data_IF_349714097220
#
_entry.id   IF_349714097220
#
_cell.length_a   1.000
_cell.length_b   1.000
_cell.length_c   1.000
_cell.angle_alpha   90.00
_cell.angle_beta   90.00
_cell.angle_gamma   90.00
#
_symmetry.space_group_name_H-M   'P 1'
#
loop_
_entity.id
_entity.type
_entity.pdbx_description
1 polymer ?
#
# COMPACT_ATOMS: atom_id res chain seq x y z
N UNK A 1 -25.27 -6.75 25.33
CA UNK A 1 -24.99 -6.66 24.08
C UNK A 1 -24.84 -8.30 23.46
N UNK A 2 -25.82 -7.66 22.11
CA UNK A 2 -25.73 -8.95 21.13
C UNK A 2 -25.29 -9.13 19.97
N UNK A 3 -24.48 -10.13 19.94
CA UNK A 3 -23.31 -9.87 18.71
C UNK A 3 -24.64 -10.27 17.44
N UNK A 4 -24.15 -9.34 16.41
CA UNK A 4 -24.56 -9.35 14.90
C UNK A 4 -23.60 -10.48 14.59
N UNK A 5 -23.83 -11.64 13.78
CA UNK A 5 -22.91 -12.46 12.84
C UNK A 5 -23.33 -11.91 11.24
N UNK A 6 -22.31 -11.65 10.87
CA UNK A 6 -22.01 -11.28 9.28
C UNK A 6 -21.90 -11.96 8.76
N UNK A 7 -22.16 -12.69 7.66
CA UNK A 7 -21.36 -13.54 6.80
C UNK A 7 -20.57 -13.49 5.96
N UNK A 8 -19.32 -14.29 5.48
CA UNK A 8 -18.11 -14.08 5.36
C UNK A 8 -18.91 -13.68 3.50
N UNK A 9 -17.05 -13.06 2.86
CA UNK A 9 -17.92 -12.92 1.36
C UNK A 9 -17.75 -14.30 0.50
N UNK A 10 -18.29 -14.49 -0.58
CA UNK A 10 -18.56 -15.49 -1.20
C UNK A 10 -17.26 -15.91 -1.40
N UNK A 11 -16.54 -17.40 -1.99
CA UNK A 11 -15.54 -17.63 -2.12
C UNK A 11 -15.03 -17.70 -3.33
N UNK A 12 -16.29 -16.72 -4.37
CA UNK A 12 -15.36 -16.04 -5.31
C UNK A 12 -15.35 -14.95 -5.77
N UNK A 13 -15.55 -14.21 -4.54
CA UNK A 13 -14.78 -12.80 -4.79
C UNK A 13 -13.13 -12.19 -4.47
N UNK A 14 -12.84 -13.56 -3.94
CA UNK A 14 -11.50 -13.50 -4.60
C UNK A 14 -11.07 -14.16 -5.82
N UNK A 15 -10.54 -13.51 -7.28
CA UNK A 15 -10.16 -14.25 -8.40
C UNK A 15 -8.30 -14.03 -8.30
N UNK A 16 -7.95 -15.70 -8.07
CA UNK A 16 -6.61 -15.83 -7.84
C UNK A 16 -6.14 -15.35 -9.70
N UNK A 17 -6.83 -15.38 -10.33
CA UNK A 17 -5.98 -15.30 -11.56
C UNK A 17 -6.37 -14.27 -12.55
N UNK A 18 -7.02 -12.97 -11.62
CA UNK A 18 -7.22 -12.05 -11.89
C UNK A 18 -5.98 -11.65 -12.19
N UNK A 19 -5.84 -10.50 -13.63
CA UNK A 19 -4.80 -9.80 -14.18
C UNK A 19 -4.35 -8.96 -13.31
N UNK A 20 -3.20 -8.52 -12.70
CA UNK A 20 -2.29 -7.65 -11.68
C UNK A 20 -2.96 -6.09 -12.11
N UNK A 21 -3.80 -5.73 -11.12
CA UNK A 21 -3.96 -4.46 -10.58
C UNK A 21 -2.67 -3.16 -10.70
N UNK A 22 -2.98 -2.14 -11.30
CA UNK A 22 -2.17 -1.18 -11.22
C UNK A 22 -1.76 -0.91 -9.82
N UNK A 23 -2.30 -0.73 -8.83
CA UNK A 23 -1.83 -0.56 -7.17
C UNK A 23 -1.40 -2.10 -7.10
N UNK A 24 -1.49 -2.56 -7.23
CA UNK A 24 -0.75 -3.91 -6.98
C UNK A 24 0.95 -4.26 -7.67
N UNK A 25 0.42 -3.82 -9.17
CA UNK A 25 1.82 -3.37 -9.89
C UNK A 25 3.02 -2.48 -8.98
N UNK A 26 2.42 -1.36 -8.39
CA UNK A 26 3.30 -0.21 -7.69
C UNK A 26 3.56 -0.95 -6.59
N UNK A 27 2.95 -1.75 -5.65
CA UNK A 27 3.37 -2.01 -4.64
C UNK A 27 4.28 -3.22 -4.95
N UNK A 28 4.34 -4.24 -5.79
CA UNK A 28 5.68 -5.37 -6.49
C UNK A 28 6.58 -4.68 -6.60
N UNK A 29 6.42 -3.51 -7.56
CA UNK A 29 7.94 -2.50 -7.73
C UNK A 29 8.42 -2.18 -6.43
N UNK A 30 7.40 -2.03 -5.49
CA UNK A 30 8.28 -1.05 -4.21
C UNK A 30 9.10 -1.97 -4.03
N UNK A 31 8.60 -3.15 -3.45
CA UNK A 31 9.12 -4.35 -2.88
C UNK A 31 10.41 -4.63 -3.45
N UNK A 32 10.07 -4.78 -4.91
CA UNK A 32 11.62 -5.28 -5.75
C UNK A 32 12.62 -4.24 -5.00
N UNK A 33 12.82 -2.85 -5.28
CA UNK A 33 13.43 -1.66 -5.00
C UNK A 33 14.02 -2.12 -3.44
N UNK A 34 12.96 -2.72 -2.67
CA UNK A 34 13.73 -2.74 -0.90
C UNK A 34 14.10 -3.95 -1.23
N UNK A 35 14.16 -5.23 -2.24
CA UNK A 35 15.01 -6.34 -2.07
C UNK A 35 16.28 -6.27 -2.54
N UNK A 36 16.64 -5.19 -3.54
CA UNK A 36 17.67 -4.66 -4.06
C UNK A 36 18.39 -4.59 -2.78
N UNK A 37 17.98 -3.76 -1.85
CA UNK A 37 18.98 -3.54 -0.72
C UNK A 37 19.50 -4.18 0.21
N UNK A 38 18.28 -5.99 -0.10
CA UNK A 38 18.53 -6.67 0.83
C UNK A 38 19.96 -7.63 0.59
N UNK A 39 20.61 -8.20 1.81
CA UNK A 39 21.72 -8.75 1.60
C UNK A 39 20.86 -10.17 0.66
N UNK A 40 21.65 -10.36 -0.39
CA UNK A 40 21.50 -11.69 -1.09
C UNK A 40 21.16 -12.82 -0.94
N UNK A 41 21.23 -12.82 0.73
CA UNK A 41 20.98 -14.25 1.51
C UNK A 41 19.31 -14.14 1.79
N UNK A 42 18.66 -12.70 1.90
CA UNK A 42 17.38 -12.92 2.30
C UNK A 42 16.96 -12.85 1.31
N UNK A 43 17.26 -12.67 0.12
CA UNK A 43 16.36 -12.45 -1.06
C UNK A 43 15.38 -13.26 -1.36
N UNK A 44 14.02 -12.87 -1.94
CA UNK A 44 13.11 -14.14 -2.72
C UNK A 44 13.82 -14.72 -3.60
N UNK A 45 13.21 -15.78 -4.19
CA UNK A 45 13.54 -16.59 -5.32
C UNK A 45 12.84 -16.54 -6.51
N UNK A 46 12.02 -15.09 -6.30
CA UNK A 46 10.86 -14.33 -7.02
C UNK A 46 11.32 -14.10 -8.46
N UNK A 47 11.22 -14.46 -9.33
CA UNK A 47 11.44 -14.03 -11.09
C UNK A 47 10.61 -13.02 -11.26
N UNK A 48 10.93 -11.35 -11.73
CA UNK A 48 10.18 -10.41 -11.83
C UNK A 48 9.01 -10.97 -12.71
N UNK A 49 9.51 -11.62 -13.72
CA UNK A 49 8.53 -12.03 -14.94
C UNK A 49 7.23 -13.10 -13.89
N UNK A 50 7.26 -13.53 -12.97
CA UNK A 50 6.22 -14.26 -12.70
C UNK A 50 5.12 -14.04 -11.60
N UNK A 51 5.43 -12.59 -11.92
CA UNK A 51 4.59 -11.61 -10.88
C UNK A 51 3.24 -11.28 -12.06
N UNK A 52 2.36 -12.27 -12.64
CA UNK A 52 1.61 -11.40 -13.99
C UNK A 52 0.27 -11.89 -13.08
N UNK A 53 -0.22 -12.35 -12.17
CA UNK A 53 -1.67 -12.71 -11.27
C UNK A 53 -1.83 -12.04 -9.98
N UNK A 54 -2.61 -11.41 -9.32
CA UNK A 54 -2.99 -11.24 -8.57
C UNK A 54 -2.31 -12.16 -6.72
N UNK A 55 -2.76 -13.27 -7.35
CA UNK A 55 -2.34 -14.38 -6.46
C UNK A 55 -0.91 -14.21 -6.70
N UNK A 56 -0.24 -14.51 -7.69
CA UNK A 56 1.58 -14.37 -7.44
C UNK A 56 1.75 -13.46 -6.93
N UNK A 57 1.49 -12.26 -6.88
CA UNK A 57 1.81 -10.76 -6.55
C UNK A 57 1.56 -10.90 -4.73
N UNK A 58 0.20 -11.45 -4.41
CA UNK A 58 -0.36 -11.45 -2.60
C UNK A 58 1.37 -12.44 -2.06
N UNK A 59 1.55 -13.69 -2.90
CA UNK A 59 2.42 -14.39 -2.08
C UNK A 59 3.70 -13.61 -2.43
N UNK A 60 4.31 -12.91 -3.42
CA UNK A 60 5.54 -12.03 -3.24
C UNK A 60 5.80 -10.93 -2.12
N UNK A 61 4.34 -10.61 -1.98
CA UNK A 61 4.23 -9.26 -0.65
C UNK A 61 4.25 -9.93 0.42
N UNK A 62 3.40 -11.49 0.45
CA UNK A 62 3.27 -11.74 2.23
C UNK A 62 5.18 -11.90 2.38
N UNK A 63 5.68 -12.57 0.98
CA UNK A 63 6.87 -13.25 2.01
C UNK A 63 8.21 -12.14 1.86
N UNK A 64 8.42 -11.18 0.74
CA UNK A 64 8.89 -9.97 1.77
C UNK A 64 8.40 -9.16 2.80
N UNK A 65 7.21 -9.01 3.08
CA UNK A 65 6.69 -8.71 4.33
C UNK A 65 7.06 -9.40 5.47
N UNK A 66 6.89 -10.80 5.36
CA UNK A 66 7.40 -11.45 6.46
C UNK A 66 9.02 -11.46 6.70
N UNK A 67 9.99 -11.51 5.64
CA UNK A 67 11.25 -11.37 5.84
C UNK A 67 11.60 -9.44 6.36
N UNK A 68 11.21 -8.51 5.80
CA UNK A 68 10.97 -7.31 6.73
C UNK A 68 10.59 -7.56 8.12
N UNK A 69 10.11 -8.10 8.39
CA UNK A 69 8.97 -8.29 10.27
C UNK A 69 10.11 -8.94 11.07
N UNK A 70 11.26 -9.65 9.97
CA UNK A 70 11.82 -10.60 10.72
C UNK A 70 11.24 -12.05 10.76
N UNK A 71 10.26 -12.46 10.66
CA UNK A 71 9.41 -13.75 10.78
C UNK A 71 10.10 -14.79 9.42
N UNK A 72 9.55 -16.16 10.41
CA UNK A 72 10.33 -16.79 9.57
C UNK A 72 9.69 -16.81 8.36
N UNK A 73 9.78 -17.68 6.99
CA UNK A 73 9.19 -17.69 5.96
C UNK A 73 7.88 -18.57 6.16
N UNK A 74 6.83 -17.95 5.65
CA UNK A 74 6.05 -18.62 5.93
C UNK A 74 5.69 -19.79 4.35
N UNK A 75 6.01 -20.95 4.29
CA UNK A 75 6.00 -21.59 3.16
C UNK A 75 4.46 -21.07 2.41
N UNK A 76 4.03 -20.98 1.72
CA UNK A 76 2.75 -20.93 0.98
C UNK A 76 1.97 -22.30 0.98
N UNK A 77 1.01 -22.55 1.38
CA UNK A 77 0.62 -23.59 1.39
C UNK A 77 -0.42 -23.48 -0.01
N UNK A 78 -0.50 -24.60 -0.68
CA UNK A 78 -1.26 -24.87 -1.74
C UNK A 78 -2.70 -24.82 -1.58
N UNK A 79 -3.26 -23.53 -1.51
CA UNK A 79 -4.83 -23.80 -1.90
C UNK A 79 -5.43 -23.75 -0.09
N UNK A 80 -4.69 -23.04 0.58
CA UNK A 80 -5.43 -22.92 1.95
C UNK A 80 -5.87 -21.36 2.68
N UNK A 81 -7.00 -21.34 2.92
CA UNK A 81 -7.21 -19.34 2.99
C UNK A 81 -5.73 -19.40 3.90
N UNK A 82 -5.18 -17.84 3.35
CA UNK A 82 -3.99 -17.78 3.88
C UNK A 82 -4.49 -17.05 5.19
N UNK A 83 -3.71 -18.31 6.62
CA UNK A 83 -3.93 -18.09 8.03
C UNK A 83 -3.54 -16.78 8.22
N UNK A 84 -4.31 -15.54 7.94
CA UNK A 84 -4.02 -14.37 9.14
C UNK A 84 -3.62 -15.11 10.60
N UNK A 85 -3.03 -14.71 10.91
CA UNK A 85 -2.69 -14.65 12.49
C UNK A 85 -3.43 -14.35 13.30
N UNK A 86 -4.59 -15.36 13.48
CA UNK A 86 -5.60 -15.26 14.45
C UNK A 86 -4.56 -15.17 16.03
N UNK A 87 -5.00 -13.97 16.41
CA UNK A 87 -4.08 -13.84 17.64
C UNK A 87 -4.76 -15.10 18.70
N UNK A 88 -3.55 -15.63 19.11
CA UNK A 88 -3.83 -16.79 20.13
C UNK A 88 -4.42 -16.17 21.38
N UNK A 89 -5.59 -16.63 21.45
CA UNK A 89 -6.28 -16.05 22.85
C UNK A 89 -5.31 -16.27 24.24
N UNK A 90 -4.73 -14.83 24.52
CA UNK A 90 -4.26 -14.58 25.58
C UNK A 90 -5.34 -14.83 26.70
N UNK A 91 -5.06 -15.49 27.44
CA UNK A 91 -6.12 -16.19 28.59
C UNK A 91 -6.43 -14.91 29.27
N UNK A 92 -6.82 -13.52 29.22
CA UNK A 92 -7.06 -12.19 30.28
C UNK A 92 -7.14 -12.80 31.87
N UNK A 93 -6.58 -13.00 32.51
CA UNK A 93 -6.72 -12.88 34.31
C UNK A 93 -7.79 -11.16 33.88
N UNK A 94 -8.87 -11.06 35.02
CA UNK A 94 -9.60 -10.22 34.67
C UNK A 94 -8.49 -8.75 35.01
N UNK A 95 -8.53 -8.19 34.04
CA UNK A 95 -8.09 -6.96 34.64
C UNK A 95 -9.33 -5.72 35.41
N UNK A 96 -8.76 -5.69 36.52
CA UNK A 96 -9.37 -4.82 37.50
C UNK A 96 -9.83 -3.41 36.72
N UNK A 97 -10.78 -2.70 36.68
CA UNK A 97 -11.28 -1.03 36.20
C UNK A 97 -9.98 -0.16 37.34
N UNK A 98 -9.19 0.39 37.15
CA UNK A 98 -8.57 1.20 36.89
C UNK A 98 -9.68 2.51 37.37
N UNK A 99 -9.22 2.71 37.85
CA UNK A 99 -10.15 4.76 38.28
C UNK A 99 -10.18 5.25 36.74
N UNK A 100 -10.87 5.64 36.18
CA UNK A 100 -11.06 6.73 35.20
C UNK A 100 -10.05 8.02 35.18
N UNK A 101 -9.66 7.89 33.76
CA UNK A 101 -8.68 9.28 33.42
C UNK A 101 -9.81 9.97 32.96
N UNK A 102 -10.08 11.59 33.88
CA UNK A 102 -10.36 12.57 33.38
C UNK A 102 -10.36 13.60 32.44
N UNK A 103 -10.98 13.37 30.77
CA UNK A 103 -10.65 14.34 29.85
C UNK A 103 -11.24 15.49 30.49
N UNK A 104 -10.36 16.37 30.56
CA UNK A 104 -10.31 17.75 30.65
C UNK A 104 -10.72 18.69 29.27
N UNK A 105 -11.88 18.76 29.03
CA UNK A 105 -12.67 19.67 27.69
C UNK A 105 -11.50 21.05 28.13
N UNK A 106 -10.22 21.22 27.58
CA UNK A 106 -9.85 22.96 27.00
C UNK A 106 -10.48 22.90 25.57
N UNK A 107 -11.37 23.33 25.53
CA UNK A 107 -12.02 24.17 24.19
C UNK A 107 -12.17 25.61 24.25
N UNK A 108 -10.71 26.04 23.36
CA UNK A 108 -10.69 27.08 22.64
C UNK A 108 -11.07 27.60 21.59
N UNK A 109 -12.25 28.20 21.18
CA UNK A 109 -12.90 28.71 20.05
C UNK A 109 -11.99 30.27 20.04
N UNK A 110 -11.13 30.46 19.26
CA UNK A 110 -10.38 31.29 18.58
C UNK A 110 -11.06 31.65 17.08
N UNK A 111 -12.12 32.17 16.93
CA UNK A 111 -12.58 32.85 15.86
C UNK A 111 -11.57 34.21 15.39
N UNK A 112 -11.14 33.79 14.39
CA UNK A 112 -11.30 35.32 13.03
C UNK A 112 -10.80 35.08 11.96
N UNK A 113 -11.96 35.04 10.84
CA UNK A 113 -12.40 36.02 10.18
C UNK A 113 -11.26 36.88 9.68
N UNK A 114 -10.97 37.64 8.90
CA UNK A 114 -11.93 37.79 7.19
C UNK A 114 -10.62 38.13 6.04
N UNK A 115 -11.32 38.52 4.78
CA UNK A 115 -11.57 37.93 3.43
C UNK A 115 -10.67 38.11 2.65
N UNK A 116 -11.07 37.68 1.11
CA UNK A 116 -10.73 37.75 0.13
C UNK A 116 -9.47 38.49 -0.54
N UNK A 117 -8.96 37.94 -2.16
CA UNK A 117 -8.82 38.50 -3.05
C UNK A 117 -9.14 37.53 -4.18
N UNK A 118 -10.13 37.66 -4.70
CA UNK A 118 -10.16 37.21 -6.26
C UNK A 118 -9.33 38.46 -7.16
N UNK A 119 -8.50 38.45 -8.15
CA UNK A 119 -8.67 37.68 -9.64
C UNK A 119 -7.17 37.69 -10.48
N UNK A 120 -7.54 37.78 -11.47
CA UNK A 120 -7.13 36.75 -12.75
C UNK A 120 -5.94 36.95 -13.64
N UNK A 121 -5.26 35.72 -14.51
CA UNK A 121 -5.05 36.40 -15.54
C UNK A 121 -3.38 36.92 -15.52
N UNK A 122 -2.21 36.27 -16.20
CA UNK A 122 -2.33 36.33 -17.61
C UNK A 122 -1.65 35.00 -18.36
N UNK A 123 -2.00 34.59 -19.42
CA UNK A 123 -1.13 34.09 -20.42
C UNK A 123 -0.61 34.73 -20.99
N UNK A 124 0.68 34.86 -21.64
CA UNK A 124 0.99 35.07 -22.87
C UNK A 124 2.05 34.43 -23.63
N UNK A 125 1.50 34.17 -25.16
CA UNK A 125 2.44 33.20 -26.01
C UNK A 125 3.30 34.13 -26.95
N UNK A 126 4.60 34.36 -27.04
CA UNK A 126 4.80 34.47 -28.44
C UNK A 126 6.49 33.91 -29.14
N UNK A 127 6.93 33.09 -30.27
CA UNK A 127 7.19 33.51 -31.28
C UNK A 127 8.76 34.08 -31.18
N UNK A 128 9.77 33.39 -31.77
CA UNK A 128 10.39 33.77 -33.12
C UNK A 128 12.18 33.33 -33.08
N UNK A 129 12.81 32.75 -33.83
CA UNK A 129 13.07 32.94 -35.12
C UNK A 129 13.68 31.69 -35.77
N UNK A 130 13.66 31.57 -37.16
CA UNK A 130 14.82 30.19 -37.17
C UNK A 130 15.59 31.29 -38.23
N UNK A 131 16.57 30.63 -38.81
CA UNK A 131 16.86 31.07 -40.39
C UNK A 131 17.28 30.02 -40.68
N UNK A 132 17.31 29.64 -42.02
CA UNK A 132 17.69 28.83 -43.63
C UNK A 132 19.63 28.81 -43.40
N UNK A 133 20.35 27.86 -43.47
CA UNK A 133 21.28 28.01 -44.70
C UNK A 133 21.68 26.33 -44.71
N UNK A 134 21.42 25.99 -45.74
CA UNK A 134 21.31 25.56 -47.19
C UNK A 134 23.51 25.13 -47.17
N UNK A 135 23.48 23.91 -47.48
CA UNK A 135 24.39 23.48 -48.99
C UNK A 135 24.68 22.00 -48.07
N UNK A 136 24.27 21.23 -50.00
CA UNK A 136 24.76 21.09 -50.98
C UNK A 136 25.99 21.30 -51.43
N UNK A 137 26.79 20.52 -51.34
CA UNK A 137 27.12 19.88 -52.75
C UNK A 137 28.25 18.54 -52.71
N UNK A 138 28.31 17.72 -53.91
CA UNK A 138 28.36 16.20 -53.82
C UNK A 138 29.63 15.83 -53.97
#
# INVERSE_FOLDING_TARGET
MTAILVPGPPKESFNKHRPLSDLLLSQVKHFQHVEAKLDPSLRTNFSPRDVLTENTAAQYIAQMTNILRGLAPVKAAPDGPIPVPLQSKVATKPIRPSSGIPLAAAADPTVNSKPGSATPTQAEPNKRKSPRRSGRKP
#
